data_IF_932554388866
#
_entry.id   IF_932554388866
#
_cell.length_a   1.000
_cell.length_b   1.000
_cell.length_c   1.000
_cell.angle_alpha   90.00
_cell.angle_beta   90.00
_cell.angle_gamma   90.00
#
_symmetry.space_group_name_H-M   'P 1'
#
loop_
_entity.id
_entity.type
_entity.pdbx_description
1 polymer ?
#
# COMPACT_ATOMS: atom_id res chain seq x y z
N UNK A 1 -3.56 20.89 -9.03
CA UNK A 1 -4.42 20.39 -10.42
C UNK A 1 -3.87 19.27 -10.11
N UNK A 2 -4.23 17.80 -10.35
CA UNK A 2 -4.54 16.33 -10.48
C UNK A 2 -4.29 16.10 -11.51
N UNK A 3 -2.20 15.88 -11.21
CA UNK A 3 -1.66 14.77 -12.38
C UNK A 3 -2.18 14.12 -13.32
N UNK A 4 -2.63 14.30 -14.27
CA UNK A 4 -3.02 12.88 -15.46
C UNK A 4 -1.97 11.89 -15.78
N UNK A 5 -1.74 10.92 -15.11
CA UNK A 5 -0.91 9.75 -15.66
C UNK A 5 -1.48 9.27 -17.03
N UNK A 6 -0.56 9.21 -17.83
CA UNK A 6 -1.18 8.56 -19.35
C UNK A 6 -1.03 7.14 -19.45
N UNK A 7 -0.41 6.51 -18.27
CA UNK A 7 -0.43 5.02 -17.85
C UNK A 7 -0.44 4.75 -16.49
N UNK A 8 -0.72 3.41 -15.91
CA UNK A 8 -0.29 2.78 -14.63
C UNK A 8 1.51 3.09 -14.56
N UNK A 9 2.03 2.49 -15.59
CA UNK A 9 3.40 2.56 -15.21
C UNK A 9 4.36 3.83 -15.37
N UNK A 10 3.52 5.52 -15.18
CA UNK A 10 3.95 6.34 -15.47
C UNK A 10 3.58 6.65 -13.97
N UNK A 11 2.65 6.64 -13.69
CA UNK A 11 2.13 6.90 -12.04
C UNK A 11 2.76 5.81 -10.87
N UNK A 12 3.63 4.77 -11.31
CA UNK A 12 4.08 3.87 -10.54
C UNK A 12 5.41 4.69 -10.64
N UNK A 13 6.19 5.06 -11.39
CA UNK A 13 7.33 5.60 -11.13
C UNK A 13 7.25 6.56 -10.36
N UNK A 14 6.37 7.87 -10.23
CA UNK A 14 5.61 8.35 -9.57
C UNK A 14 5.12 8.18 -8.07
N UNK A 15 4.59 7.10 -7.50
CA UNK A 15 4.40 6.56 -6.43
C UNK A 15 5.44 5.74 -6.06
N UNK A 16 6.14 5.73 -6.73
CA UNK A 16 7.57 5.17 -5.61
C UNK A 16 8.60 6.52 -5.18
N UNK A 17 8.48 7.50 -5.94
CA UNK A 17 8.77 8.69 -5.17
C UNK A 17 8.02 9.07 -3.72
N UNK A 18 7.08 8.84 -3.87
CA UNK A 18 6.47 9.32 -2.72
C UNK A 18 6.50 7.81 -1.47
N UNK A 19 7.19 7.24 -2.13
CA UNK A 19 7.42 6.28 -0.72
C UNK A 19 9.37 6.25 -0.77
N UNK A 20 10.22 6.90 -0.73
CA UNK A 20 11.29 7.03 -0.91
C UNK A 20 12.16 6.80 0.26
N UNK A 21 10.70 6.90 1.76
CA UNK A 21 11.88 5.62 2.74
C UNK A 21 11.88 4.92 2.79
N UNK A 22 12.55 4.16 3.70
CA UNK A 22 12.13 2.55 3.51
C UNK A 22 11.29 2.08 4.63
N UNK A 23 11.63 2.54 5.90
CA UNK A 23 10.49 2.43 6.95
C UNK A 23 9.13 2.99 6.33
N UNK A 24 8.42 3.39 5.39
CA UNK A 24 7.19 4.03 5.26
C UNK A 24 6.97 2.54 4.20
N UNK A 25 8.12 2.29 2.99
CA UNK A 25 7.58 0.76 1.87
C UNK A 25 7.38 -0.57 3.30
N UNK A 26 8.23 -0.46 4.30
CA UNK A 26 7.99 -1.54 5.01
C UNK A 26 6.62 -1.50 5.69
N UNK A 27 6.06 -0.50 6.18
CA UNK A 27 4.90 -0.32 6.97
C UNK A 27 3.46 -0.44 5.95
N UNK A 28 4.16 -0.52 4.78
CA UNK A 28 3.29 -0.60 3.66
C UNK A 28 3.20 -1.95 3.95
N UNK A 29 4.50 -2.29 3.72
CA UNK A 29 4.50 -4.21 3.18
C UNK A 29 3.73 -4.24 4.40
N UNK A 30 4.47 -4.64 5.89
CA UNK A 30 3.69 -4.65 6.44
C UNK A 30 2.20 -4.70 6.73
N UNK A 31 1.55 -4.14 5.94
CA UNK A 31 -0.19 -3.53 6.17
C UNK A 31 -0.46 -4.62 4.91
N UNK A 32 -0.15 -4.82 4.07
CA UNK A 32 -0.22 -5.49 2.93
C UNK A 32 -0.45 -7.23 3.23
N UNK A 33 0.73 -7.67 3.95
CA UNK A 33 0.63 -8.35 5.25
C UNK A 33 -0.71 -9.09 5.79
N UNK A 34 -0.81 -8.12 6.67
CA UNK A 34 -2.25 -8.09 7.47
C UNK A 34 -3.16 -7.98 6.77
N UNK A 35 -3.38 -7.65 5.93
CA UNK A 35 -4.23 -7.94 5.02
C UNK A 35 -4.71 -9.49 4.43
N UNK A 36 -3.43 -9.73 4.36
CA UNK A 36 -3.60 -11.36 3.44
C UNK A 36 -3.63 -11.87 5.09
N UNK A 37 -3.50 -12.19 5.88
CA UNK A 37 -3.64 -12.84 7.23
C UNK A 37 -4.78 -12.57 6.84
N UNK A 38 -5.91 -11.01 7.44
CA UNK A 38 -7.02 -11.04 7.80
C UNK A 38 -8.27 -11.77 7.05
N UNK A 39 -7.65 -11.74 5.82
CA UNK A 39 -8.79 -12.20 4.69
C UNK A 39 -8.16 -13.75 4.95
N UNK A 40 -7.15 -14.48 5.09
CA UNK A 40 -6.59 -16.00 5.36
C UNK A 40 -7.80 -16.55 6.35
N UNK A 41 -7.95 -15.82 7.47
CA UNK A 41 -8.49 -15.77 8.61
C UNK A 41 -9.96 -15.88 8.84
N UNK A 42 -10.39 -14.78 8.41
CA UNK A 42 -11.79 -14.55 7.65
C UNK A 42 -12.58 -16.20 6.84
N UNK A 43 -11.21 -17.04 5.65
CA UNK A 43 -11.67 -17.83 5.60
C UNK A 43 -11.69 -18.91 5.45
N UNK A 44 -10.46 -18.81 7.12
CA UNK A 44 -10.89 -20.14 7.51
C UNK A 44 -11.20 -20.47 8.94
N UNK A 45 -12.11 -19.50 9.45
CA UNK A 45 -12.94 -19.36 10.23
C UNK A 45 -14.34 -19.36 10.13
N UNK A 46 -14.75 -18.93 8.57
CA UNK A 46 -15.82 -18.49 8.23
C UNK A 46 -16.55 -17.30 9.03
N UNK A 47 -15.98 -16.00 9.44
CA UNK A 47 -16.10 -14.87 10.06
C UNK A 47 -15.56 -13.88 9.39
N UNK A 48 -16.74 -13.42 8.55
CA UNK A 48 -16.63 -12.25 7.69
C UNK A 48 -15.88 -11.05 8.70
N UNK A 49 -16.11 -11.53 9.81
CA UNK A 49 -15.75 -10.12 10.86
C UNK A 49 -14.44 -9.72 10.87
N UNK A 50 -13.62 -10.51 10.40
CA UNK A 50 -12.13 -10.41 10.31
C UNK A 50 -11.71 -9.53 8.39
N UNK A 51 -13.09 -9.28 7.57
CA UNK A 51 -12.54 -8.62 6.36
C UNK A 51 -12.59 -6.99 6.64
N UNK A 52 -13.29 -6.27 7.74
CA UNK A 52 -13.00 -4.96 8.31
C UNK A 52 -11.49 -4.94 8.48
N UNK A 53 -11.16 -5.68 9.31
CA UNK A 53 -9.49 -5.70 9.91
C UNK A 53 -8.49 -5.39 8.26
N UNK A 54 -8.89 -5.57 7.23
CA UNK A 54 -8.07 -6.33 6.49
C UNK A 54 -7.76 -4.30 5.35
N UNK A 55 -8.62 -3.49 5.62
CA UNK A 55 -8.79 -1.74 5.31
C UNK A 55 -8.19 -1.27 6.26
N UNK A 56 -8.86 -1.71 7.51
CA UNK A 56 -8.23 -0.67 9.05
C UNK A 56 -5.95 -0.96 9.05
N UNK A 57 -6.02 -2.24 8.72
CA UNK A 57 -4.59 -2.37 8.66
C UNK A 57 -4.11 -2.08 7.40
N UNK A 58 -4.25 -2.19 6.37
CA UNK A 58 -3.52 -1.91 5.10
C UNK A 58 -3.42 -0.23 4.95
N UNK A 59 -4.95 0.58 4.88
CA UNK A 59 -4.46 2.30 5.22
C UNK A 59 -3.90 2.35 6.39
N UNK A 60 -3.98 1.81 7.91
CA UNK A 60 -3.59 2.32 9.09
C UNK A 60 -1.66 2.77 8.87
N UNK A 61 -1.41 1.61 8.79
CA UNK A 61 0.09 1.08 8.20
C UNK A 61 0.67 2.15 7.38
N UNK A 62 -0.21 1.99 6.11
CA UNK A 62 0.41 2.67 4.69
C UNK A 62 0.31 4.28 5.04
N UNK A 63 -0.53 5.11 5.93
CA UNK A 63 -1.11 6.48 6.44
C UNK A 63 0.15 6.52 7.14
N UNK A 64 0.50 5.53 8.34
CA UNK A 64 1.53 5.71 9.15
C UNK A 64 3.17 6.06 8.85
N UNK A 65 3.47 5.48 7.58
CA UNK A 65 3.75 5.39 6.91
C UNK A 65 4.35 7.20 6.19
N UNK A 66 3.33 7.34 5.35
CA UNK A 66 2.79 8.41 4.95
C UNK A 66 3.07 9.14 5.71
N UNK A 67 2.33 9.97 7.10
CA UNK A 67 2.47 11.06 7.73
C UNK A 67 3.59 11.11 8.62
N UNK A 68 4.44 10.35 9.48
CA UNK A 68 5.64 10.08 10.38
C UNK A 68 6.78 10.05 9.28
N UNK A 69 7.07 8.88 8.17
CA UNK A 69 8.32 9.25 7.29
C UNK A 69 8.60 10.01 6.38
N UNK A 70 7.68 10.14 5.43
CA UNK A 70 7.72 10.62 3.73
C UNK A 70 7.08 12.01 4.53
N UNK A 71 6.52 11.93 4.97
CA UNK A 71 5.59 13.66 5.75
C UNK A 71 4.58 14.23 4.56
N UNK A 72 4.01 13.02 3.56
CA UNK A 72 3.75 13.75 2.48
C UNK A 72 2.29 13.07 2.34
N UNK A 73 0.91 13.63 1.77
CA UNK A 73 -0.33 13.12 1.89
C UNK A 73 0.04 12.13 0.41
N UNK A 74 -1.04 10.74 1.18
CA UNK A 74 -1.18 9.44 0.35
C UNK A 74 -1.74 9.94 -0.79
N UNK A 75 -1.23 9.46 -2.26
CA UNK A 75 -2.06 9.72 -3.63
C UNK A 75 -2.57 8.89 -3.78
N UNK A 76 -3.24 7.98 -2.83
CA UNK A 76 -4.67 7.63 -3.06
C UNK A 76 -5.88 8.78 -2.76
N UNK A 77 -5.04 9.85 -2.60
CA UNK A 77 -6.42 10.87 -2.34
C UNK A 77 -6.64 11.37 -3.94
N UNK A 78 -6.12 11.68 -4.53
CA UNK A 78 -6.18 11.93 -6.04
C UNK A 78 -6.29 10.89 -6.92
N UNK A 79 -5.57 9.68 -6.58
CA UNK A 79 -5.53 8.56 -7.59
C UNK A 79 -5.63 6.97 -6.98
N UNK A 80 -6.76 6.94 -6.38
CA UNK A 80 -7.36 5.25 -5.45
C UNK A 80 -7.05 4.53 -6.25
N UNK A 81 -7.53 4.26 -7.26
CA UNK A 81 -7.68 2.62 -8.20
C UNK A 81 -6.19 2.29 -8.41
N UNK A 82 -5.11 3.83 -8.89
CA UNK A 82 -3.70 3.64 -9.12
C UNK A 82 -2.85 3.51 -7.71
N UNK A 83 -3.32 4.24 -6.72
CA UNK A 83 -2.32 3.97 -5.54
C UNK A 83 -2.39 2.66 -4.67
N UNK A 84 -3.94 1.92 -4.89
CA UNK A 84 -4.60 0.64 -4.54
C UNK A 84 -3.61 -0.42 -5.56
N UNK A 85 -3.69 -0.46 -6.62
CA UNK A 85 -2.81 -1.33 -7.79
C UNK A 85 -1.18 -1.18 -7.61
N UNK A 86 -0.53 0.55 -6.94
CA UNK A 86 0.34 0.64 -6.36
C UNK A 86 1.19 0.17 -5.31
N UNK A 87 0.29 -0.37 -4.27
CA UNK A 87 0.67 -1.12 -3.30
C UNK A 87 0.93 -2.25 -3.38
N UNK A 88 -0.06 -3.12 -3.61
CA UNK A 88 -0.04 -4.57 -4.29
C UNK A 88 1.32 -4.75 -5.30
N UNK A 89 1.56 -3.86 -6.03
CA UNK A 89 2.95 -3.86 -7.11
C UNK A 89 4.04 -3.69 -6.36
N UNK A 90 4.21 -2.77 -5.44
CA UNK A 90 5.38 -2.51 -4.76
C UNK A 90 5.40 -3.33 -3.32
N UNK A 91 4.35 -4.58 -3.53
CA UNK A 91 4.71 -5.30 -1.92
C UNK A 91 5.10 -6.37 -3.25
N UNK A 92 4.43 -6.68 -4.27
CA UNK A 92 5.14 -7.70 -5.29
C UNK A 92 6.97 -8.13 -6.10
N UNK A 93 7.38 -5.87 -5.89
CA UNK A 93 8.42 -5.62 -6.47
C UNK A 93 9.81 -5.96 -4.97
N UNK A 94 8.62 -5.65 -3.97
CA UNK A 94 9.63 -5.80 -2.52
C UNK A 94 9.76 -7.32 -2.34
N UNK A 95 9.17 -8.21 -2.69
CA UNK A 95 9.09 -9.39 -2.52
C UNK A 95 9.90 -10.40 -3.92
N UNK A 96 10.32 -9.48 -4.88
CA UNK A 96 10.85 -10.24 -5.68
C UNK A 96 12.01 -9.48 -6.03
N UNK A 97 12.79 -8.77 -4.57
CA UNK A 97 14.43 -8.09 -4.69
C UNK A 97 14.33 -6.81 -5.66
N UNK A 98 13.50 -6.69 -6.49
CA UNK A 98 13.52 -5.09 -7.37
C UNK A 98 13.72 -3.98 -6.46
N UNK A 99 12.71 -4.06 -5.33
CA UNK A 99 13.51 -2.72 -4.75
C UNK A 99 13.65 -3.21 -3.07
N UNK A 100 14.61 -2.29 -2.65
CA UNK A 100 14.87 -2.58 -1.44
C UNK A 100 14.23 -2.55 -0.26
N UNK A 101 14.11 -3.47 0.48
CA UNK A 101 13.32 -3.85 1.61
C UNK A 101 14.11 -2.90 2.83
#
# INVERSE_FOLDING_TARGET
>A
MRRRYASFAEFYSFYLTEHGNRACRRLHFAGSVLVLVAIAVAVITGNAWWLPAAPVCGYGCAWLGHFFFDRNRPATFAHPVYSFVGDWAMFRDILAGKIPF
#
